data_IF_845380035238
#
_entry.id   IF_845380035238
#
_cell.length_a   1.000
_cell.length_b   1.000
_cell.length_c   1.000
_cell.angle_alpha   90.00
_cell.angle_beta   90.00
_cell.angle_gamma   90.00
#
_symmetry.space_group_name_H-M   'P 1'
#
loop_
_entity.id
_entity.type
_entity.pdbx_description
1 polymer ?
#
# COMPACT_ATOMS: atom_id res chain seq x y z
N UNK A 1 -7.30 16.95 42.02
CA UNK A 1 -9.09 17.72 41.75
C UNK A 1 -9.64 17.67 40.37
N UNK A 2 -10.07 16.51 40.89
CA UNK A 2 -11.57 16.11 39.75
C UNK A 2 -12.68 17.29 39.05
N UNK A 3 -12.67 17.57 38.39
CA UNK A 3 -13.10 18.96 37.87
C UNK A 3 -14.35 18.13 36.39
N UNK A 4 -15.44 17.26 36.82
CA UNK A 4 -16.30 17.53 36.10
C UNK A 4 -16.20 17.62 34.74
N UNK A 5 -16.11 17.54 33.34
CA UNK A 5 -16.63 18.43 32.23
C UNK A 5 -17.88 17.28 31.32
N UNK A 6 -18.86 18.16 31.95
CA UNK A 6 -20.15 17.30 31.55
C UNK A 6 -20.44 17.73 30.12
N UNK A 7 -20.09 16.72 29.24
CA UNK A 7 -19.53 16.83 27.55
C UNK A 7 -20.74 16.87 26.43
N UNK A 8 -21.95 16.58 27.20
CA UNK A 8 -23.30 16.89 26.19
C UNK A 8 -24.09 17.79 25.21
N UNK A 9 -23.81 19.46 25.80
CA UNK A 9 -24.29 20.42 25.29
C UNK A 9 -23.85 21.58 24.26
N UNK A 10 -22.77 21.73 24.73
CA UNK A 10 -21.57 22.44 23.90
C UNK A 10 -21.72 22.37 22.17
N UNK A 11 -21.46 20.73 21.67
CA UNK A 11 -20.71 20.60 20.84
C UNK A 11 -22.24 20.93 19.45
N UNK A 12 -22.83 21.24 19.73
CA UNK A 12 -24.52 21.39 18.64
C UNK A 12 -24.70 22.97 18.25
N UNK A 13 -24.06 23.92 18.96
CA UNK A 13 -24.33 25.24 18.23
C UNK A 13 -23.96 25.53 16.61
N UNK A 14 -24.58 26.18 16.25
CA UNK A 14 -24.27 26.23 14.67
C UNK A 14 -23.51 27.29 14.14
N UNK A 15 -23.48 28.54 15.26
CA UNK A 15 -22.09 29.72 15.67
C UNK A 15 -20.94 28.86 15.71
N UNK A 16 -20.51 27.51 16.60
CA UNK A 16 -19.51 27.19 16.85
C UNK A 16 -18.68 26.48 15.66
N UNK A 17 -19.63 25.63 15.16
CA UNK A 17 -19.70 25.53 14.13
C UNK A 17 -19.10 26.34 12.38
N UNK A 18 -20.12 27.73 12.55
CA UNK A 18 -19.11 28.43 11.55
C UNK A 18 -18.04 28.89 11.69
N UNK A 19 -17.95 29.31 13.16
CA UNK A 19 -16.45 29.58 13.67
C UNK A 19 -15.25 28.67 12.95
N UNK A 20 -15.54 27.59 13.32
CA UNK A 20 -14.69 26.46 13.23
C UNK A 20 -14.77 25.92 11.76
N UNK A 21 -15.18 26.51 10.59
CA UNK A 21 -15.00 25.84 9.41
C UNK A 21 -14.30 27.14 8.78
N UNK A 22 -14.44 28.67 9.70
CA UNK A 22 -13.78 29.03 8.94
C UNK A 22 -12.59 29.48 9.34
N UNK A 23 -12.13 29.35 10.56
CA UNK A 23 -10.86 28.67 10.63
C UNK A 23 -10.05 27.41 9.96
N UNK A 24 -10.94 26.70 9.30
CA UNK A 24 -10.25 25.91 8.55
C UNK A 24 -9.86 26.12 6.92
N UNK A 25 -11.04 27.09 6.34
CA UNK A 25 -11.00 28.07 5.31
C UNK A 25 -9.54 29.23 5.58
N UNK A 26 -9.39 29.48 6.54
CA UNK A 26 -8.13 30.27 6.68
C UNK A 26 -6.70 29.65 6.97
N UNK A 27 -6.97 28.35 7.10
CA UNK A 27 -5.44 28.09 7.41
C UNK A 27 -4.88 26.94 6.11
N UNK A 28 -3.65 28.27 5.60
CA UNK A 28 -3.19 28.14 4.49
C UNK A 28 -2.59 26.63 4.26
N UNK A 29 -2.28 26.18 5.76
CA UNK A 29 -1.17 25.05 5.78
C UNK A 29 -2.20 23.62 5.12
N UNK A 30 -3.31 23.84 4.99
CA UNK A 30 -4.20 22.64 4.58
C UNK A 30 -4.05 22.55 3.03
N UNK A 31 -3.87 23.89 2.44
CA UNK A 31 -3.79 23.43 1.34
C UNK A 31 -2.49 23.84 0.23
N UNK A 32 -1.61 23.51 1.17
CA UNK A 32 0.30 23.14 1.16
C UNK A 32 0.16 21.55 0.46
N UNK A 33 1.32 21.38 -0.79
CA UNK A 33 1.18 20.01 -1.10
C UNK A 33 1.50 18.92 0.08
N UNK A 34 1.38 17.91 0.24
CA UNK A 34 1.19 16.64 1.14
C UNK A 34 0.18 16.79 2.20
N UNK A 35 -0.33 18.09 2.44
CA UNK A 35 -0.75 17.96 3.78
C UNK A 35 -2.41 17.10 4.01
N UNK A 36 -1.94 15.66 3.15
CA UNK A 36 -3.19 15.24 3.05
C UNK A 36 -3.74 14.24 4.46
N UNK A 37 -3.29 13.83 5.38
CA UNK A 37 -3.63 13.78 6.61
C UNK A 37 -4.79 14.70 7.59
N UNK A 38 -3.66 16.60 7.42
CA UNK A 38 -4.45 17.26 7.88
C UNK A 38 -6.25 17.30 6.98
N UNK A 39 -5.71 17.46 5.90
CA UNK A 39 -7.03 17.94 4.79
C UNK A 39 -7.91 16.36 5.19
N UNK A 40 -7.97 15.32 5.55
CA UNK A 40 -8.69 14.05 5.76
C UNK A 40 -9.68 14.37 6.98
N UNK A 41 -8.56 14.77 7.89
CA UNK A 41 -9.35 14.99 9.48
C UNK A 41 -10.54 16.28 8.69
N UNK A 42 -10.06 17.09 8.17
CA UNK A 42 -11.16 18.26 8.06
C UNK A 42 -12.35 17.69 6.91
N UNK A 43 -12.11 16.73 6.60
CA UNK A 43 -13.16 16.52 5.58
C UNK A 43 -13.85 15.55 5.94
N UNK A 44 -13.14 14.87 7.27
CA UNK A 44 -14.13 14.14 8.49
C UNK A 44 -14.95 15.19 8.80
N UNK A 45 -14.84 16.12 9.37
CA UNK A 45 -15.13 17.07 10.13
C UNK A 45 -16.44 17.81 9.45
N UNK A 46 -16.30 17.81 8.04
CA UNK A 46 -16.84 18.42 7.34
C UNK A 46 -18.05 17.14 6.78
N UNK A 47 -17.87 16.34 6.67
CA UNK A 47 -18.94 14.92 6.82
C UNK A 47 -19.85 14.91 7.98
N UNK A 48 -19.27 15.37 9.26
CA UNK A 48 -20.11 15.41 10.53
C UNK A 48 -20.91 16.90 10.14
N UNK A 49 -20.53 17.75 9.87
CA UNK A 49 -21.51 18.99 9.31
C UNK A 49 -22.46 18.65 8.90
N UNK A 50 -22.37 18.38 7.44
CA UNK A 50 -23.46 17.42 7.06
C UNK A 50 -24.57 16.70 7.48
N UNK A 51 -23.98 15.46 7.97
CA UNK A 51 -25.21 14.75 9.04
C UNK A 51 -25.44 15.73 10.48
N UNK A 52 -24.89 16.67 10.71
CA UNK A 52 -25.59 17.69 11.58
C UNK A 52 -26.78 18.51 11.07
N UNK A 53 -26.48 18.99 9.85
CA UNK A 53 -27.66 19.70 8.79
C UNK A 53 -28.71 18.84 8.65
N UNK A 54 -28.44 17.80 8.93
CA UNK A 54 -29.65 16.81 8.23
C UNK A 54 -30.54 16.37 9.24
N UNK A 55 -29.98 16.20 10.60
CA UNK A 55 -30.46 16.04 11.60
C UNK A 55 -31.47 16.97 12.30
N UNK A 56 -30.99 18.29 12.38
CA UNK A 56 -31.74 20.02 12.63
C UNK A 56 -31.95 20.47 11.83
N UNK A 57 -32.73 19.96 10.40
CA UNK A 57 -32.61 20.45 9.27
C UNK A 57 -34.58 20.45 9.72
N UNK A 58 -35.28 20.87 10.78
CA UNK A 58 -36.72 21.30 11.26
C UNK A 58 -36.56 22.05 12.40
N UNK A 59 -35.13 22.23 13.09
CA UNK A 59 -35.00 23.01 14.17
C UNK A 59 -34.54 24.71 13.76
N UNK A 60 -35.43 25.11 14.79
CA UNK A 60 -36.09 26.62 14.50
C UNK A 60 -34.54 27.23 14.68
N UNK A 61 -33.81 27.00 15.92
CA UNK A 61 -32.41 27.45 16.20
C UNK A 61 -31.74 27.47 14.65
N UNK A 62 -31.66 26.29 14.10
CA UNK A 62 -30.78 26.37 12.89
C UNK A 62 -30.97 27.18 11.77
N UNK A 63 -32.39 27.67 11.57
CA UNK A 63 -32.89 28.09 10.52
C UNK A 63 -32.12 29.23 9.32
N UNK A 64 -31.20 30.13 9.92
CA UNK A 64 -30.90 30.90 8.98
C UNK A 64 -29.55 29.88 8.98
N UNK A 65 -28.91 29.48 9.69
CA UNK A 65 -27.46 28.44 9.86
C UNK A 65 -27.43 27.71 8.55
N UNK A 66 -28.55 26.92 8.75
CA UNK A 66 -28.15 26.22 7.76
C UNK A 66 -28.05 25.85 6.71
N UNK A 67 -28.08 26.85 5.77
CA UNK A 67 -28.08 27.09 4.50
C UNK A 67 -26.51 27.58 4.67
N UNK A 68 -26.01 28.43 5.43
CA UNK A 68 -24.96 28.97 5.38
C UNK A 68 -23.88 28.44 5.85
N UNK A 69 -24.09 27.42 6.72
CA UNK A 69 -23.27 26.05 7.02
C UNK A 69 -23.75 25.34 5.60
N UNK A 70 -23.99 25.36 5.11
CA UNK A 70 -24.12 23.78 3.97
C UNK A 70 -23.11 24.68 3.24
N UNK A 71 -23.26 25.68 2.48
CA UNK A 71 -22.41 26.73 1.45
C UNK A 71 -21.14 26.66 2.02
N UNK A 72 -20.81 27.08 3.07
CA UNK A 72 -19.66 26.93 3.94
C UNK A 72 -18.93 25.39 3.49
N UNK A 73 -19.74 24.19 4.52
CA UNK A 73 -19.37 23.27 4.51
C UNK A 73 -18.74 22.38 2.52
N UNK A 74 -19.81 23.31 1.59
CA UNK A 74 -19.88 22.44 0.23
C UNK A 74 -18.25 22.98 -0.44
N UNK A 75 -18.06 24.34 0.01
CA UNK A 75 -17.16 25.01 -0.69
C UNK A 75 -15.81 25.03 0.01
N UNK A 76 -15.74 24.27 1.18
CA UNK A 76 -14.64 23.87 1.84
C UNK A 76 -14.31 22.90 1.45
N UNK A 77 -15.33 21.42 1.41
CA UNK A 77 -14.77 20.69 1.11
C UNK A 77 -14.19 20.46 -0.76
N UNK A 78 -14.88 21.20 -1.51
CA UNK A 78 -15.02 20.72 -2.76
C UNK A 78 -12.80 21.88 -3.03
N UNK A 79 -12.71 22.85 -2.52
CA UNK A 79 -11.74 23.49 -2.50
C UNK A 79 -10.48 22.18 -1.55
N UNK A 80 -10.53 21.43 -0.57
CA UNK A 80 -10.07 20.59 -0.67
C UNK A 80 -9.81 19.13 -1.09
N UNK A 81 -10.76 18.97 -1.72
CA UNK A 81 -10.97 17.93 -2.54
C UNK A 81 -9.92 18.24 -4.22
N UNK A 82 -10.44 19.53 -4.21
CA UNK A 82 -9.03 19.71 -5.73
C UNK A 82 -7.66 19.77 -5.29
N UNK A 83 -7.44 20.27 -3.75
CA UNK A 83 -5.66 20.35 -3.24
C UNK A 83 -5.39 18.70 -3.18
N UNK A 84 -6.33 17.70 -2.99
CA UNK A 84 -5.75 16.52 -3.05
C UNK A 84 -5.52 16.12 -4.33
N UNK A 85 -6.77 16.36 -5.34
CA UNK A 85 -6.80 15.85 -6.55
C UNK A 85 -5.38 16.58 -7.41
N UNK A 86 -4.76 17.86 -7.13
CA UNK A 86 -3.82 18.70 -7.55
C UNK A 86 -2.56 17.87 -7.08
N UNK A 87 -2.41 17.75 -6.09
CA UNK A 87 -1.61 16.92 -5.48
C UNK A 87 -0.91 15.64 -6.03
N UNK A 88 -1.85 14.72 -5.87
CA UNK A 88 -2.07 13.50 -7.14
C UNK A 88 -2.00 13.25 -8.70
N UNK A 89 -2.32 14.60 -9.24
CA UNK A 89 -1.91 15.13 -10.83
C UNK A 89 -0.26 14.94 -10.69
N UNK A 90 0.13 16.01 -9.47
CA UNK A 90 1.38 16.55 -9.51
C UNK A 90 2.14 14.86 -9.06
N UNK A 91 2.13 14.45 -8.05
CA UNK A 91 2.75 13.59 -7.97
C UNK A 91 2.62 11.92 -9.14
N UNK A 92 2.01 11.91 -9.57
CA UNK A 92 1.47 10.67 -10.83
C UNK A 92 2.61 11.51 -12.21
N UNK A 93 2.45 12.54 -11.95
CA UNK A 93 3.19 13.71 -13.56
C UNK A 93 4.79 13.07 -12.78
N UNK A 94 5.19 13.24 -12.42
CA UNK A 94 6.82 13.29 -11.23
C UNK A 94 7.35 11.59 -11.74
N UNK A 95 6.22 10.82 -11.17
CA UNK A 95 6.28 9.11 -11.61
C UNK A 95 6.77 9.12 -12.75
N UNK A 96 5.97 9.24 -13.69
CA UNK A 96 5.64 8.96 -15.39
C UNK A 96 6.99 9.60 -15.89
N UNK A 97 7.47 10.77 -15.23
CA UNK A 97 8.09 11.59 -15.70
C UNK A 97 9.59 11.00 -16.13
N UNK A 98 9.90 9.81 -14.67
CA UNK A 98 10.90 9.76 -14.29
C UNK A 98 11.71 10.70 -13.20
N UNK A 99 11.22 11.72 -12.99
CA UNK A 99 11.93 13.03 -11.97
C UNK A 99 11.98 12.08 -10.66
N UNK A 100 11.39 11.31 -10.12
CA UNK A 100 11.29 10.63 -9.25
C UNK A 100 12.18 9.34 -8.75
N UNK A 101 13.13 9.32 -7.89
CA UNK A 101 13.60 7.86 -7.66
C UNK A 101 13.40 7.57 -5.84
N UNK A 102 13.82 6.46 -5.65
CA UNK A 102 13.36 5.44 -4.79
C UNK A 102 13.45 5.98 -3.19
N UNK A 103 14.61 6.92 -3.33
CA UNK A 103 14.75 8.28 -1.75
C UNK A 103 13.99 8.81 -1.66
N UNK A 104 12.91 9.46 -2.84
CA UNK A 104 12.28 10.92 -2.47
C UNK A 104 10.96 9.97 -2.20
N UNK A 105 10.66 9.35 -3.38
CA UNK A 105 9.45 8.34 -2.74
C UNK A 105 9.23 8.31 -1.47
N UNK A 106 10.45 7.33 -0.75
CA UNK A 106 10.70 6.70 0.02
C UNK A 106 10.32 8.00 1.43
N UNK A 107 10.82 8.97 1.62
CA UNK A 107 10.65 10.36 1.75
C UNK A 107 9.64 10.86 2.37
N UNK A 108 8.43 10.87 1.01
CA UNK A 108 7.26 10.88 0.90
C UNK A 108 6.20 10.52 2.01
N UNK A 109 6.53 8.87 1.67
CA UNK A 109 6.14 7.76 2.29
C UNK A 109 6.42 7.69 3.94
N UNK A 110 7.33 7.92 4.52
CA UNK A 110 7.57 8.23 5.55
C UNK A 110 7.40 9.37 6.33
N UNK A 111 6.63 10.13 5.74
CA UNK A 111 5.68 11.53 6.77
C UNK A 111 4.35 11.26 6.67
N UNK A 112 3.71 9.93 5.84
CA UNK A 112 2.29 9.79 5.93
C UNK A 112 2.26 8.50 6.83
N UNK A 113 3.48 8.13 7.48
CA UNK A 113 3.19 6.78 8.54
C UNK A 113 3.39 7.24 10.16
N UNK A 114 3.53 6.13 11.17
CA UNK A 114 3.99 5.97 12.15
C UNK A 114 5.24 4.31 12.65
N UNK A 115 5.14 3.94 11.02
CA UNK A 115 6.16 2.66 10.82
C UNK A 115 7.29 3.30 10.65
N UNK A 116 8.30 2.78 11.91
CA UNK A 116 9.72 3.13 11.18
C UNK A 116 10.52 2.05 11.37
N UNK A 117 11.35 2.35 10.45
CA UNK A 117 12.42 1.04 10.01
C UNK A 117 13.34 0.68 11.17
N UNK A 118 13.39 -0.84 11.57
CA UNK A 118 14.49 -1.51 12.45
C UNK A 118 13.54 -1.45 14.22
N UNK A 119 12.26 -0.67 14.43
CA UNK A 119 11.62 -1.21 15.68
C UNK A 119 11.01 -2.45 15.24
N UNK A 120 11.41 -3.04 16.75
CA UNK A 120 10.76 -4.11 16.65
C UNK A 120 9.12 -4.40 17.14
N UNK A 121 8.01 -5.13 16.79
CA UNK A 121 6.62 -5.38 17.36
C UNK A 121 5.70 -4.57 17.03
N UNK A 122 5.98 -3.66 15.81
CA UNK A 122 4.68 -2.93 15.17
C UNK A 122 4.10 -3.32 14.81
N UNK A 123 2.98 -3.23 15.08
CA UNK A 123 1.98 -3.85 14.65
C UNK A 123 1.04 -2.75 13.38
N UNK A 124 1.14 -3.66 12.26
CA UNK A 124 0.60 -3.35 11.12
C UNK A 124 -0.79 -3.47 11.06
N UNK A 125 -1.92 -3.22 11.80
CA UNK A 125 -3.54 -3.22 11.88
C UNK A 125 -4.25 -2.05 11.37
N UNK A 126 -5.16 -1.98 10.57
CA UNK A 126 -5.84 -1.19 9.88
C UNK A 126 -4.86 0.01 8.98
N UNK A 127 -5.70 1.12 9.09
CA UNK A 127 -5.63 2.20 7.88
C UNK A 127 -4.71 3.58 8.08
N UNK A 128 -4.02 3.98 7.77
CA UNK A 128 -3.73 5.29 8.44
C UNK A 128 -3.48 6.46 6.92
N UNK A 129 -2.62 7.49 7.24
CA UNK A 129 -2.46 8.46 5.56
C UNK A 129 -1.80 8.19 4.58
N UNK A 130 -0.83 6.75 5.00
CA UNK A 130 0.31 6.36 4.03
C UNK A 130 -0.90 5.45 3.21
N UNK A 131 -2.08 4.61 3.68
CA UNK A 131 -3.10 4.34 3.23
C UNK A 131 -3.55 4.84 1.64
N UNK A 132 -4.42 6.30 2.56
CA UNK A 132 -4.92 7.20 1.98
C UNK A 132 -3.81 7.81 0.71
N UNK A 133 -2.52 8.30 1.27
CA UNK A 133 -1.86 8.36 -0.31
C UNK A 133 -1.50 7.77 -1.46
N UNK A 134 -1.51 5.98 -0.79
CA UNK A 134 -0.93 5.14 -1.73
C UNK A 134 -2.60 4.77 -2.70
N UNK A 135 -3.34 5.30 -2.38
CA UNK A 135 -5.07 4.57 -2.90
C UNK A 135 -5.07 6.26 -3.69
N UNK A 136 -4.88 7.34 -3.17
CA UNK A 136 -4.91 8.59 -4.07
C UNK A 136 -3.89 8.57 -5.09
N UNK A 137 -2.65 7.93 -4.87
CA UNK A 137 -1.33 7.54 -6.00
C UNK A 137 -1.75 6.47 -7.15
N UNK A 138 -2.64 5.64 -6.40
CA UNK A 138 -2.58 4.36 -7.51
C UNK A 138 -4.21 4.82 -7.97
N UNK A 139 -4.93 4.66 -7.27
CA UNK A 139 -6.61 3.92 -7.44
C UNK A 139 -6.76 5.86 -8.21
N UNK A 140 -6.61 5.59 -9.48
CA UNK A 140 -7.35 7.33 -10.33
C UNK A 140 -8.74 7.18 -10.51
N UNK A 141 -9.39 5.97 -10.29
CA UNK A 141 -10.25 5.37 -10.82
C UNK A 141 -10.95 4.57 -9.88
N UNK A 142 -12.62 4.56 -9.98
CA UNK A 142 -13.07 3.79 -9.08
C UNK A 142 -12.84 1.81 -9.08
N UNK A 143 -12.74 1.70 -7.79
CA UNK A 143 -12.92 0.29 -7.35
C UNK A 143 -13.30 -0.50 -7.99
N UNK A 144 -13.46 -1.33 -8.78
CA UNK A 144 -14.14 -2.26 -9.74
C UNK A 144 -15.06 -3.44 -9.00
N UNK A 145 -15.96 -4.03 -9.63
CA UNK A 145 -16.69 -4.75 -8.64
C UNK A 145 -15.98 -5.94 -9.19
N UNK A 146 -15.96 -7.41 -8.45
CA UNK A 146 -15.01 -8.67 -8.76
C UNK A 146 -16.17 -9.57 -9.50
N UNK A 147 -15.78 -9.64 -10.36
CA UNK A 147 -16.32 -10.53 -11.56
C UNK A 147 -16.19 -12.01 -11.73
N UNK A 148 -15.45 -12.50 -10.68
CA UNK A 148 -15.18 -14.00 -9.74
C UNK A 148 -15.48 -14.18 -8.92
N UNK A 149 -16.58 -15.28 -8.80
CA UNK A 149 -16.71 -16.12 -7.79
C UNK A 149 -15.74 -16.42 -6.46
N UNK A 150 -15.80 -16.24 -5.58
CA UNK A 150 -14.87 -16.96 -4.47
C UNK A 150 -15.23 -18.68 -4.02
N UNK A 151 -14.00 -19.20 -4.60
CA UNK A 151 -14.32 -20.69 -4.32
C UNK A 151 -14.02 -20.62 -2.33
N UNK A 152 -14.35 -22.05 -1.81
CA UNK A 152 -14.59 -22.01 -0.63
C UNK A 152 -13.36 -21.54 0.24
N UNK A 153 -12.04 -21.81 -0.30
CA UNK A 153 -10.53 -21.46 0.36
C UNK A 153 -10.19 -20.20 -0.41
N UNK A 154 -10.83 -19.29 -1.55
CA UNK A 154 -10.46 -18.18 -1.66
C UNK A 154 -10.90 -16.90 -0.43
N UNK A 155 -10.08 -15.41 -0.37
CA UNK A 155 -10.25 -14.73 0.67
C UNK A 155 -10.99 -13.29 -0.16
N UNK A 156 -11.97 -12.84 0.24
CA UNK A 156 -12.55 -11.35 0.14
C UNK A 156 -11.13 -10.41 -0.17
N UNK A 157 -11.43 -9.67 -1.37
CA UNK A 157 -9.94 -8.72 -1.43
C UNK A 157 -10.31 -7.90 0.12
N UNK A 158 -9.10 -7.63 0.66
CA UNK A 158 -8.78 -7.04 1.79
C UNK A 158 -7.19 -6.43 1.72
N UNK A 159 -7.37 -4.48 0.94
CA UNK A 159 -5.80 -4.55 0.84
C UNK A 159 -4.98 -4.38 2.21
N UNK A 160 -3.88 -4.96 1.49
CA UNK A 160 -2.38 -5.19 2.18
C UNK A 160 -2.19 -3.60 3.18
N UNK A 161 -2.20 -3.39 3.97
CA UNK A 161 -1.48 -1.84 4.64
C UNK A 161 -0.11 -1.49 4.49
N UNK A 162 -0.34 -0.31 3.83
CA UNK A 162 0.83 0.34 3.05
C UNK A 162 2.26 0.13 4.10
N UNK A 163 2.40 0.78 4.62
CA UNK A 163 3.39 0.26 5.92
C UNK A 163 3.67 -0.86 6.09
N UNK A 164 2.84 -1.79 6.02
CA UNK A 164 3.65 -3.46 5.72
C UNK A 164 4.45 -3.47 4.72
N UNK A 165 4.03 -3.14 3.34
CA UNK A 165 4.89 -3.09 2.34
C UNK A 165 6.31 -2.59 2.48
N UNK A 166 5.93 -0.87 3.30
CA UNK A 166 7.38 -0.33 4.50
C UNK A 166 8.35 -1.57 4.52
N UNK A 167 7.69 -2.07 5.50
CA UNK A 167 8.28 -3.16 6.28
C UNK A 167 8.97 -4.26 5.28
N UNK A 168 7.90 -4.86 4.35
CA UNK A 168 8.46 -5.74 3.27
C UNK A 168 9.86 -5.47 2.83
N UNK A 169 9.97 -4.31 2.46
CA UNK A 169 11.29 -3.90 1.60
C UNK A 169 12.37 -3.60 2.62
N UNK A 170 12.26 -2.79 3.40
CA UNK A 170 13.55 -2.90 4.76
C UNK A 170 13.72 -4.32 5.11
N UNK A 171 12.95 -5.17 5.41
CA UNK A 171 13.45 -6.79 5.80
C UNK A 171 13.96 -7.55 4.79
N UNK A 172 13.28 -7.77 3.18
CA UNK A 172 14.28 -8.13 2.32
C UNK A 172 15.69 -7.23 1.72
N UNK A 173 15.16 -6.37 1.80
CA UNK A 173 16.34 -5.84 1.19
C UNK A 173 16.63 -5.70 -0.14
N UNK A 174 15.18 -5.62 -1.07
CA UNK A 174 14.89 -5.92 -2.61
C UNK A 174 16.26 -4.97 -3.19
N UNK A 175 16.82 -5.50 -4.27
CA UNK A 175 17.26 -4.75 -5.72
C UNK A 175 17.05 -4.47 -7.28
N UNK A 176 17.35 -3.88 -7.61
CA UNK A 176 16.57 -3.51 -8.77
C UNK A 176 17.21 -5.39 -9.62
N UNK A 177 17.90 -5.69 -9.51
CA UNK A 177 18.08 -6.78 -9.75
C UNK A 177 17.29 -8.05 -9.68
N UNK A 178 16.30 -7.42 -8.69
CA UNK A 178 15.11 -8.64 -7.95
C UNK A 178 13.85 -8.31 -9.07
N UNK A 179 12.82 -10.12 -8.91
CA UNK A 179 12.14 -10.45 -9.83
C UNK A 179 11.03 -10.35 -8.79
N UNK A 180 10.28 -9.44 -8.19
CA UNK A 180 9.44 -9.64 -6.91
C UNK A 180 7.22 -9.95 -7.62
N UNK A 181 7.13 -10.98 -6.96
CA UNK A 181 5.74 -11.58 -7.46
C UNK A 181 5.35 -11.77 -6.04
N UNK A 182 3.92 -10.95 -6.46
CA UNK A 182 2.75 -10.76 -5.63
C UNK A 182 1.20 -11.33 -6.18
N UNK A 183 1.71 -12.69 -5.42
CA UNK A 183 0.44 -13.78 -5.54
C UNK A 183 -0.56 -13.47 -4.65
N UNK A 184 -2.01 -12.84 -5.17
CA UNK A 184 -2.58 -12.24 -5.15
C UNK A 184 -3.24 -11.04 -5.00
N UNK A 185 -2.29 -10.35 -6.10
CA UNK A 185 -2.10 -8.54 -5.63
C UNK A 185 -3.42 -7.77 -6.12
N UNK A 186 -4.81 -8.42 -6.19
CA UNK A 186 -5.69 -7.44 -6.30
C UNK A 186 -5.33 -6.08 -6.85
N UNK A 187 -5.61 -5.09 -6.25
CA UNK A 187 -5.63 -4.00 -6.92
C UNK A 187 -4.03 -3.52 -7.31
N UNK A 188 -3.34 -4.35 -7.23
CA UNK A 188 -1.87 -4.52 -7.60
C UNK A 188 -0.87 -3.26 -6.87
N UNK A 189 -1.22 -2.56 -5.51
CA UNK A 189 -0.73 -1.54 -5.12
C UNK A 189 0.39 -2.07 -4.22
N UNK A 190 0.99 -3.34 -4.08
CA UNK A 190 1.84 -4.06 -3.13
C UNK A 190 2.88 -3.86 -4.70
N UNK A 191 2.90 -4.50 -5.60
CA UNK A 191 3.95 -4.62 -6.60
C UNK A 191 4.21 -3.56 -6.97
N UNK A 192 3.30 -2.56 -7.18
CA UNK A 192 3.96 -1.07 -7.86
C UNK A 192 4.34 -0.55 -6.63
N UNK A 193 4.21 -0.56 -5.44
CA UNK A 193 4.82 0.31 -4.05
C UNK A 193 6.07 -0.10 -4.16
N UNK A 194 6.35 -1.93 -4.14
CA UNK A 194 7.71 -2.56 -4.38
C UNK A 194 8.60 -1.88 -5.76
N UNK A 195 8.18 -1.61 -6.77
CA UNK A 195 8.50 -1.18 -7.98
C UNK A 195 9.19 -0.35 -7.54
N UNK A 196 8.45 1.00 -7.48
CA UNK A 196 8.49 2.57 -7.18
C UNK A 196 9.90 2.47 -5.75
N UNK A 197 9.93 1.89 -5.08
CA UNK A 197 10.56 1.72 -3.98
C UNK A 197 11.99 0.96 -3.91
N UNK A 198 12.39 0.18 -4.85
CA UNK A 198 13.17 -0.74 -5.40
C UNK A 198 14.13 -0.49 -6.28
N UNK A 199 13.25 -0.56 -7.50
CA UNK A 199 13.42 -0.59 -8.79
C UNK A 199 13.44 -1.94 -9.36
N UNK A 200 13.12 -2.84 -8.09
CA UNK A 200 12.80 -4.07 -8.71
C UNK A 200 11.53 -4.64 -10.03
N UNK A 201 11.49 -5.51 -10.73
CA UNK A 201 10.79 -5.96 -11.72
C UNK A 201 9.47 -6.76 -10.43
N UNK A 202 8.49 -6.33 -11.18
CA UNK A 202 7.15 -6.67 -10.06
C UNK A 202 6.32 -7.39 -10.95
N UNK A 203 5.84 -8.42 -10.69
CA UNK A 203 4.50 -8.97 -10.98
C UNK A 203 3.55 -9.49 -10.41
N UNK A 204 2.43 -8.77 -10.59
CA UNK A 204 1.13 -9.34 -9.72
C UNK A 204 0.13 -10.39 -10.06
N UNK A 205 -0.06 -11.73 -9.62
CA UNK A 205 -0.99 -12.46 -10.05
C UNK A 205 -2.18 -12.47 -9.55
N UNK A 206 -3.33 -12.48 -10.22
CA UNK A 206 -4.68 -12.31 -9.58
C UNK A 206 -5.67 -12.88 -10.27
N UNK A 207 -6.27 -14.01 -9.56
CA UNK A 207 -7.31 -14.90 -10.33
C UNK A 207 -8.77 -13.87 -11.19
N UNK A 208 -9.11 -12.82 -10.35
CA UNK A 208 -10.01 -11.65 -10.33
C UNK A 208 -10.13 -10.98 -11.48
N UNK A 209 -10.47 -11.23 -12.53
CA UNK A 209 -10.35 -10.09 -14.17
C UNK A 209 -10.65 -8.85 -13.99
N UNK A 210 -11.47 -8.27 -13.05
CA UNK A 210 -11.39 -6.96 -13.08
C UNK A 210 -11.15 -6.05 -12.29
N UNK A 211 -9.98 -6.94 -10.87
CA UNK A 211 -9.07 -6.60 -10.29
C UNK A 211 -8.00 -6.61 -10.95
N UNK A 212 -7.08 -7.88 -11.96
CA UNK A 212 -6.25 -7.66 -12.85
C UNK A 212 -6.03 -6.42 -14.00
N UNK A 213 -6.93 -5.81 -14.35
CA UNK A 213 -7.04 -5.30 -15.77
C UNK A 213 -7.39 -3.94 -15.03
N UNK A 214 -7.68 -3.92 -13.66
CA UNK A 214 -7.88 -2.05 -13.49
C UNK A 214 -6.06 -2.02 -12.57
N UNK A 215 -5.24 -3.03 -12.22
CA UNK A 215 -4.19 -2.95 -11.38
C UNK A 215 -3.08 -2.62 -12.79
N UNK A 216 -3.67 -3.29 -13.96
CA UNK A 216 -2.33 -3.33 -15.06
C UNK A 216 -2.72 -1.72 -15.71
N UNK A 217 -3.96 -1.08 -15.90
CA UNK A 217 -4.66 0.27 -16.04
C UNK A 217 -3.49 1.35 -15.38
N UNK A 218 -3.47 0.61 -14.00
CA UNK A 218 -3.10 1.54 -13.00
C UNK A 218 -1.05 1.80 -13.02
N UNK A 219 -0.67 0.48 -13.23
CA UNK A 219 0.62 0.86 -13.88
C UNK A 219 0.84 1.46 -14.91
N UNK A 220 0.13 1.23 -15.94
CA UNK A 220 0.46 1.84 -17.18
C UNK A 220 0.08 3.47 -17.33
N UNK A 221 -1.07 4.08 -16.43
CA UNK A 221 -1.33 5.04 -16.07
C UNK A 221 -0.26 5.73 -15.53
N UNK A 222 0.73 4.83 -14.51
CA UNK A 222 1.78 5.46 -13.62
C UNK A 222 3.22 5.38 -14.73
N UNK A 223 2.82 5.06 -15.81
CA UNK A 223 4.24 4.70 -16.95
C UNK A 223 4.85 3.54 -15.89
N UNK A 224 4.61 2.49 -15.59
CA UNK A 224 5.53 1.37 -14.98
C UNK A 224 5.66 0.28 -15.75
N UNK A 225 6.59 0.05 -17.01
CA UNK A 225 6.82 -1.02 -17.96
C UNK A 225 7.17 -2.30 -17.17
N UNK A 226 8.03 -2.34 -16.09
CA UNK A 226 8.65 -3.37 -15.49
C UNK A 226 7.12 -4.16 -13.97
N UNK A 227 6.33 -3.56 -14.30
CA UNK A 227 5.22 -3.67 -13.58
C UNK A 227 4.04 -4.35 -14.17
N UNK A 228 4.35 -5.98 -14.62
CA UNK A 228 2.97 -6.67 -15.13
C UNK A 228 1.89 -6.95 -14.32
N UNK A 229 0.49 -7.21 -14.66
CA UNK A 229 -0.22 -8.51 -13.82
C UNK A 229 -0.60 -9.71 -14.80
N UNK A 230 -0.48 -11.02 -14.16
CA UNK A 230 -1.50 -11.89 -14.96
C UNK A 230 -2.58 -12.45 -14.01
N UNK A 231 -3.35 -12.52 -15.23
CA UNK A 231 -4.88 -12.52 -14.79
C UNK A 231 -4.87 -14.14 -14.75
N UNK A 232 -4.62 -14.84 -13.63
CA UNK A 232 -4.89 -16.12 -13.51
C UNK A 232 -4.77 -16.76 -11.97
N UNK A 233 -5.08 -18.14 -12.04
CA UNK A 233 -5.15 -18.59 -10.45
C UNK A 233 -3.34 -18.53 -10.45
N UNK A 234 -2.83 -18.42 -9.25
CA UNK A 234 -1.25 -18.08 -8.62
C UNK A 234 -0.93 -19.53 -8.42
N UNK A 235 -1.79 -20.67 -8.87
CA UNK A 235 -0.82 -22.26 -8.85
C UNK A 235 -0.36 -22.72 -10.34
N UNK A 236 -0.84 -21.60 -11.36
CA UNK A 236 -1.06 -22.23 -12.57
C UNK A 236 0.68 -21.21 -13.44
N UNK A 237 0.62 -20.31 -13.09
CA UNK A 237 2.19 -19.67 -13.60
C UNK A 237 3.57 -20.82 -13.57
N UNK A 238 4.23 -20.45 -14.38
CA UNK A 238 6.02 -20.79 -14.13
C UNK A 238 6.18 -19.28 -13.84
N UNK A 239 7.35 -19.94 -12.41
CA UNK A 239 8.09 -18.75 -11.48
C UNK A 239 9.11 -18.82 -11.76
N UNK A 240 9.73 -19.36 -12.81
CA UNK A 240 11.50 -19.69 -13.12
C UNK A 240 11.96 -18.05 -12.58
N UNK A 241 11.73 -16.90 -13.11
CA UNK A 241 12.30 -15.90 -13.10
C UNK A 241 12.24 -15.47 -11.44
N UNK A 242 11.48 -15.25 -10.70
CA UNK A 242 10.81 -15.03 -9.85
C UNK A 242 12.00 -15.11 -8.81
N UNK A 243 12.19 -14.20 -7.86
CA UNK A 243 13.30 -13.96 -6.77
C UNK A 243 13.16 -13.83 -5.35
N UNK A 244 11.87 -13.06 -5.41
CA UNK A 244 11.42 -12.90 -4.09
C UNK A 244 9.97 -13.23 -4.19
N UNK A 245 8.81 -13.80 -3.44
CA UNK A 245 7.27 -14.23 -3.45
C UNK A 245 6.85 -13.39 -2.31
N UNK A 246 5.35 -12.77 -2.55
CA UNK A 246 4.78 -12.49 -1.17
C UNK A 246 3.41 -12.83 -1.46
N UNK A 247 2.83 -13.03 -0.27
CA UNK A 247 1.84 -13.60 -0.69
C UNK A 247 0.67 -13.48 1.11
N UNK A 248 -0.31 -13.72 0.91
CA UNK A 248 -1.73 -13.48 2.34
C UNK A 248 -2.09 -14.62 2.61
N UNK A 249 -1.93 -15.25 3.74
CA UNK A 249 -2.43 -16.57 4.87
C UNK A 249 -4.08 -16.44 4.43
N UNK A 250 -4.88 -17.70 4.10
CA UNK A 250 -4.63 -19.18 4.14
C UNK A 250 -4.72 -19.30 3.09
N UNK A 251 -4.79 -19.15 2.14
CA UNK A 251 -4.85 -19.25 0.74
C UNK A 251 -3.78 -20.57 0.50
N UNK A 252 -2.74 -20.34 0.41
CA UNK A 252 -1.64 -21.30 0.10
C UNK A 252 -0.31 -22.62 0.86
N UNK A 253 -1.14 -22.69 2.03
CA UNK A 253 -0.65 -23.90 2.44
C UNK A 253 -1.05 -25.36 2.17
N UNK A 254 -2.56 -25.01 2.28
CA UNK A 254 -2.94 -26.51 1.91
C UNK A 254 -3.25 -27.12 0.24
N UNK A 255 -2.91 -26.35 -0.34
CA UNK A 255 -3.33 -27.31 -1.87
C UNK A 255 -2.07 -26.94 -3.15
N UNK A 256 -0.26 -25.88 -2.45
CA UNK A 256 0.71 -26.13 -3.46
C UNK A 256 1.28 -27.47 -3.14
N UNK A 257 0.39 -28.56 -1.90
CA UNK A 257 1.45 -29.50 -2.20
C UNK A 257 0.81 -30.95 -2.87
N UNK A 258 0.04 -30.86 -3.48
CA UNK A 258 -0.36 -32.01 -4.35
C UNK A 258 -0.93 -32.22 -5.97
N UNK A 259 -0.53 -30.81 -6.37
CA UNK A 259 -0.44 -30.57 -7.97
C UNK A 259 0.49 -29.62 -8.63
N UNK A 260 0.86 -28.59 -7.77
CA UNK A 260 2.06 -27.83 -8.04
C UNK A 260 2.84 -28.64 -6.98
N UNK A 261 4.53 -28.53 -8.00
CA UNK A 261 5.21 -28.96 -7.12
C UNK A 261 5.58 -27.89 -6.29
N UNK A 262 5.59 -27.64 -5.12
CA UNK A 262 5.89 -26.45 -3.89
C UNK A 262 7.50 -26.01 -4.38
N UNK A 263 7.03 -24.65 -4.69
CA UNK A 263 8.38 -24.05 -4.78
C UNK A 263 9.11 -24.33 -3.98
N UNK A 264 9.00 -24.40 -2.56
CA UNK A 264 9.68 -24.51 -1.47
C UNK A 264 10.41 -25.82 -1.30
N UNK A 265 9.68 -26.55 -2.42
CA UNK A 265 10.95 -28.01 -2.64
C UNK A 265 11.91 -28.29 -3.33
N UNK A 266 12.65 -26.91 -3.60
CA UNK A 266 14.07 -27.33 -4.45
C UNK A 266 14.85 -26.45 -4.15
N UNK A 267 15.70 -26.69 -2.95
CA UNK A 267 16.83 -26.13 -2.44
C UNK A 267 16.66 -25.72 -0.85
N UNK A 268 17.42 -25.49 0.17
CA UNK A 268 17.36 -24.87 1.10
C UNK A 268 17.12 -23.11 1.12
N UNK A 269 15.52 -22.83 1.58
CA UNK A 269 14.85 -21.69 1.46
C UNK A 269 15.08 -21.30 2.71
N UNK A 270 15.27 -19.82 2.97
CA UNK A 270 14.83 -19.08 4.40
C UNK A 270 13.66 -18.88 3.94
N UNK A 271 12.53 -19.10 4.88
CA UNK A 271 11.10 -18.57 4.86
C UNK A 271 11.21 -17.52 6.33
N UNK A 272 11.10 -15.98 6.11
CA UNK A 272 11.59 -14.99 6.85
C UNK A 272 9.90 -14.77 7.85
N UNK A 273 9.37 -15.30 8.76
CA UNK A 273 8.19 -14.72 9.21
C UNK A 273 7.82 -13.26 9.84
N UNK A 274 7.61 -12.31 8.77
CA UNK A 274 7.06 -11.22 9.52
C UNK A 274 5.51 -11.54 10.06
N UNK A 275 5.94 -12.03 11.53
CA UNK A 275 4.83 -12.01 12.66
C UNK A 275 4.13 -10.26 12.69
N UNK A 276 3.05 -10.12 12.48
CA UNK A 276 2.03 -8.90 12.79
C UNK A 276 1.10 -8.24 11.93
N UNK A 277 1.37 -8.92 10.17
CA UNK A 277 0.33 -8.88 9.42
C UNK A 277 0.11 -10.34 8.98
N UNK A 278 -0.98 -10.57 7.85
CA UNK A 278 -0.91 -11.97 7.88
C UNK A 278 -0.33 -12.28 6.54
N UNK A 279 0.38 -11.40 6.12
CA UNK A 279 1.80 -11.37 5.38
C UNK A 279 2.60 -12.58 5.30
N UNK A 280 2.72 -13.09 4.08
CA UNK A 280 4.25 -13.74 4.12
C UNK A 280 5.35 -13.69 2.51
N UNK A 281 6.40 -13.72 3.10
CA UNK A 281 7.57 -13.61 1.48
C UNK A 281 8.43 -14.87 1.74
N UNK A 282 9.01 -15.30 0.94
CA UNK A 282 9.97 -15.95 0.60
C UNK A 282 10.88 -15.45 -0.65
N UNK A 283 12.38 -15.67 0.07
CA UNK A 283 13.31 -15.39 -0.98
C UNK A 283 14.21 -16.53 -1.84
N UNK A 284 14.05 -16.61 -2.77
CA UNK A 284 15.35 -17.81 -3.56
C UNK A 284 17.02 -17.29 -3.02
N UNK A 285 17.25 -18.13 -2.96
CA UNK A 285 19.01 -18.21 -2.57
C UNK A 285 19.67 -18.09 -3.90
N UNK A 286 20.49 -16.96 -4.12
CA UNK A 286 21.67 -17.19 -5.78
C UNK A 286 21.82 -18.23 -5.29
N UNK A 287 21.78 -19.29 -6.67
CA UNK A 287 22.39 -20.61 -7.16
C UNK A 287 24.24 -20.09 -6.74
N UNK A 288 24.20 -20.64 -5.77
CA UNK A 288 25.97 -20.97 -5.56
C UNK A 288 26.97 -21.27 -6.69
N UNK A 289 27.58 -19.97 -8.00
CA UNK A 289 28.51 -20.20 -8.48
C UNK A 289 29.61 -21.61 -7.84
N UNK A 290 29.26 -22.94 -8.76
CA UNK A 290 30.22 -24.09 -8.67
C UNK A 290 31.50 -23.82 -9.08
N UNK A 291 31.99 -22.96 -7.78
CA UNK A 291 33.50 -22.85 -8.45
C UNK A 291 34.23 -24.31 -7.73
N UNK A 292 35.00 -24.50 -9.09
CA UNK A 292 35.26 -26.01 -9.20
C UNK A 292 36.95 -26.02 -8.15
N UNK A 293 36.62 -26.91 -7.23
CA UNK A 293 37.93 -27.13 -6.64
C UNK A 293 38.40 -28.98 -6.48
N UNK A 294 38.85 -29.25 -8.07
CA UNK A 294 38.97 -30.48 -8.28
C UNK A 294 40.30 -30.71 -9.17
N UNK A 295 41.38 -30.13 -9.06
CA UNK A 295 42.71 -30.81 -9.43
C UNK A 295 43.88 -29.36 -8.67
N UNK A 296 44.33 -30.27 -7.92
CA UNK A 296 45.57 -30.03 -6.90
C UNK A 296 46.39 -31.32 -8.07
N UNK A 297 47.54 -30.74 -8.73
CA UNK A 297 48.78 -31.64 -9.50
C UNK A 297 49.83 -32.52 -8.00
N UNK A 298 49.21 -34.00 -8.43
CA UNK A 298 50.45 -34.83 -7.50
C UNK A 298 51.51 -34.39 -8.77
N UNK A 299 52.38 -33.62 -8.17
CA UNK A 299 53.92 -33.78 -8.70
C UNK A 299 55.05 -33.40 -7.16
N UNK A 300 55.03 -34.77 -6.88
CA UNK A 300 55.65 -35.03 -5.16
C UNK A 300 56.72 -35.82 -5.85
N UNK A 301 57.92 -35.12 -6.05
CA UNK A 301 59.58 -35.96 -6.22
C UNK A 301 59.90 -36.38 -4.93
N UNK A 302 60.19 -37.49 -5.11
CA UNK A 302 60.77 -37.83 -4.08
C UNK A 302 61.76 -39.04 -4.56
N UNK A 303 63.40 -38.32 -4.77
CA UNK A 303 64.61 -39.26 -4.39
C UNK A 303 65.14 -39.22 -3.14
N UNK A 304 65.45 -40.51 -3.39
CA UNK A 304 66.74 -41.00 -2.25
C UNK A 304 66.35 -41.32 -1.07
N UNK A 305 65.96 -43.04 -0.50
CA UNK A 305 67.56 -43.70 -0.17
C UNK A 305 67.36 -45.25 -0.12
N UNK A 306 68.42 -45.90 -0.12
CA UNK A 306 68.72 -47.09 -0.17
C UNK A 306 67.48 -48.29 -0.99
#
# INVERSE_FOLDING_TARGET
MQGNFTLQHYRLNPEVIEARLTAFERNAELFTDDNLAARAVVLDAVQQVYQLLQLNRSDARWGAHLRTLKQQANALETRLREADAGFFQTLRHVIRSGEHNAASLRRLFDGHTRYRPGRLGQIHRGYDALDALVQGLIRAEQVPEPVQALDRDMVHYEPTPARAVLDLVDQVQLTADDVFYDLGAGLGHVAMLVHLMTGAAARGVEIDAAYSRHAQGCAEELGLPDVQFLNCDARDPDYADGTVFFYVHPVYRKRIGSRARDPSQRGPQSAHYGVHSRCLYLRRRPAAMAAVASSRSRAGTCASRL
#
